data_IF_399548032694
#
_entry.id   IF_399548032694
#
_cell.length_a   1.000
_cell.length_b   1.000
_cell.length_c   1.000
_cell.angle_alpha   90.00
_cell.angle_beta   90.00
_cell.angle_gamma   90.00
#
_symmetry.space_group_name_H-M   'P 1'
#
loop_
_entity.id
_entity.type
_entity.pdbx_description
1 polymer ?
#
# COMPACT_ATOMS: atom_id res chain seq x y z
N UNK A 1 0.96 10.76 -12.17
CA UNK A 1 0.75 12.08 -13.30
C UNK A 1 -0.69 12.22 -13.60
N UNK A 2 -0.75 13.25 -13.49
CA UNK A 2 -2.34 13.69 -13.99
C UNK A 2 -2.65 13.55 -15.25
N UNK A 3 -4.14 13.38 -15.87
CA UNK A 3 -3.94 13.47 -16.93
C UNK A 3 -3.97 15.09 -17.94
N UNK A 4 -4.49 15.85 -16.79
CA UNK A 4 -3.81 17.44 -17.20
C UNK A 4 -2.27 17.93 -17.25
N UNK A 5 -1.57 17.29 -16.47
CA UNK A 5 0.19 17.18 -16.00
C UNK A 5 0.58 17.12 -18.03
N UNK A 6 -0.23 15.89 -18.79
CA UNK A 6 0.47 15.44 -19.11
C UNK A 6 -0.26 15.94 -20.31
N UNK A 7 -1.30 16.51 -20.85
CA UNK A 7 -1.88 18.16 -21.57
C UNK A 7 -0.85 18.92 -21.58
N UNK A 8 -0.81 19.35 -20.50
CA UNK A 8 0.50 20.69 -20.47
C UNK A 8 1.53 20.06 -21.16
N UNK A 9 2.34 19.28 -20.49
CA UNK A 9 3.78 18.34 -21.25
C UNK A 9 3.19 18.79 -22.54
N UNK A 10 2.66 17.81 -23.25
CA UNK A 10 2.50 18.07 -24.58
C UNK A 10 2.12 18.97 -25.70
N UNK A 11 1.59 20.49 -24.68
CA UNK A 11 1.10 21.69 -24.97
C UNK A 11 2.55 22.46 -24.96
N UNK A 12 3.20 22.36 -23.88
CA UNK A 12 4.28 23.21 -23.85
C UNK A 12 5.34 22.98 -25.06
N UNK A 13 5.60 21.56 -25.87
CA UNK A 13 6.38 21.43 -27.21
C UNK A 13 5.25 22.47 -27.77
N UNK A 14 4.19 22.03 -28.54
CA UNK A 14 3.67 23.45 -29.42
C UNK A 14 3.79 24.58 -29.16
N UNK A 15 4.07 25.34 -27.85
CA UNK A 15 3.70 26.59 -27.75
C UNK A 15 5.14 26.98 -27.46
N UNK A 16 5.91 26.46 -27.59
CA UNK A 16 7.64 26.72 -27.41
C UNK A 16 7.93 27.14 -29.49
N UNK A 17 7.13 26.08 -30.06
CA UNK A 17 7.43 25.96 -31.92
C UNK A 17 6.56 27.45 -32.52
N UNK A 18 5.21 27.76 -31.69
CA UNK A 18 4.58 28.89 -32.30
C UNK A 18 5.37 30.43 -32.57
N UNK A 19 5.86 30.98 -32.08
CA UNK A 19 6.83 32.42 -32.01
C UNK A 19 7.97 31.89 -33.63
N UNK A 20 8.21 30.55 -33.88
CA UNK A 20 8.90 30.16 -34.92
C UNK A 20 8.21 30.12 -35.99
N UNK A 21 6.83 29.75 -36.32
CA UNK A 21 5.87 29.93 -37.65
C UNK A 21 5.34 31.10 -37.50
N UNK A 22 4.89 32.22 -36.38
CA UNK A 22 4.09 33.00 -36.90
C UNK A 22 5.18 34.46 -36.90
N UNK A 23 4.98 34.79 -38.06
CA UNK A 23 5.85 36.28 -38.33
C UNK A 23 5.50 37.41 -37.20
N UNK A 24 4.68 37.36 -36.30
CA UNK A 24 4.22 38.11 -35.39
C UNK A 24 4.34 37.58 -33.97
N UNK A 25 5.56 38.35 -32.96
CA UNK A 25 5.92 37.67 -31.89
C UNK A 25 5.19 38.55 -30.74
N UNK A 26 3.96 39.44 -31.28
CA UNK A 26 2.95 40.00 -30.18
C UNK A 26 1.99 38.95 -30.51
N UNK A 27 1.37 38.21 -31.27
CA UNK A 27 0.32 37.38 -31.79
C UNK A 27 0.89 35.73 -31.10
N UNK A 28 1.94 35.64 -31.32
CA UNK A 28 2.82 34.06 -30.22
C UNK A 28 3.02 34.60 -29.13
N UNK A 29 2.70 35.66 -28.15
CA UNK A 29 2.81 36.20 -26.88
C UNK A 29 1.52 35.92 -26.41
N UNK A 30 0.50 36.47 -26.89
CA UNK A 30 -0.88 37.02 -26.97
C UNK A 30 -1.24 35.15 -26.92
N UNK A 31 -0.93 34.18 -27.68
CA UNK A 31 -1.14 33.12 -27.81
C UNK A 31 -0.83 31.38 -26.53
N UNK A 32 0.65 32.14 -26.46
CA UNK A 32 0.61 32.11 -25.12
C UNK A 32 0.65 32.16 -23.77
N UNK A 33 -0.33 33.16 -23.73
CA UNK A 33 -0.77 33.86 -22.73
C UNK A 33 -2.28 33.33 -22.45
N UNK A 34 -3.09 33.43 -23.70
CA UNK A 34 -4.18 32.55 -23.90
C UNK A 34 -4.25 30.97 -23.32
N UNK A 35 -3.24 30.43 -23.45
CA UNK A 35 -3.15 28.92 -23.40
C UNK A 35 -2.92 28.74 -21.55
N UNK A 36 -1.66 29.91 -21.03
CA UNK A 36 -1.27 29.28 -19.90
C UNK A 36 -2.14 29.79 -18.54
N UNK A 37 -3.28 30.91 -18.99
CA UNK A 37 -5.02 31.46 -18.32
C UNK A 37 -5.67 30.24 -18.21
N UNK A 38 -5.90 29.41 -19.65
CA UNK A 38 -6.99 28.01 -19.99
C UNK A 38 -6.30 26.94 -19.23
N UNK A 39 -4.82 26.81 -19.05
CA UNK A 39 -4.43 25.99 -18.18
C UNK A 39 -4.62 25.97 -16.45
N UNK A 40 -4.68 27.23 -16.28
CA UNK A 40 -5.16 27.93 -14.81
C UNK A 40 -6.28 27.59 -14.30
N UNK A 41 -7.48 27.90 -15.34
CA UNK A 41 -8.47 27.94 -14.96
C UNK A 41 -8.91 26.13 -15.34
N UNK A 42 -8.32 25.84 -15.69
CA UNK A 42 -8.79 24.21 -16.37
C UNK A 42 -8.66 23.52 -14.51
N UNK A 43 -7.25 23.71 -13.97
CA UNK A 43 -7.09 23.04 -13.11
C UNK A 43 -8.62 23.56 -11.76
N UNK A 44 -7.99 24.87 -11.72
CA UNK A 44 -8.96 25.67 -10.66
C UNK A 44 -10.62 25.20 -11.29
N UNK A 45 -10.80 24.83 -12.62
CA UNK A 45 -12.36 23.80 -12.50
C UNK A 45 -11.82 22.57 -11.90
N UNK A 46 -11.42 22.29 -12.14
CA UNK A 46 -11.16 20.84 -11.58
C UNK A 46 -10.89 20.76 -10.06
N UNK A 47 -10.46 21.53 -9.37
CA UNK A 47 -10.44 21.32 -8.11
C UNK A 47 -11.55 21.94 -7.39
N UNK A 48 -12.37 23.06 -8.06
CA UNK A 48 -13.63 23.81 -7.43
C UNK A 48 -14.89 22.74 -7.81
N UNK A 49 -14.56 21.65 -9.01
CA UNK A 49 -15.94 20.79 -9.25
C UNK A 49 -15.49 19.47 -9.08
N UNK A 50 -16.03 18.66 -7.94
CA UNK A 50 -16.07 17.45 -8.55
C UNK A 50 -16.53 16.63 -9.84
N UNK A 51 -16.96 17.38 -10.44
CA UNK A 51 -17.60 16.57 -11.49
C UNK A 51 -17.15 16.42 -12.81
N UNK A 52 -15.94 17.37 -12.88
CA UNK A 52 -14.93 18.20 -13.98
C UNK A 52 -13.70 16.92 -13.38
N UNK A 53 -13.73 17.08 -12.16
CA UNK A 53 -12.43 16.22 -11.94
C UNK A 53 -12.50 14.46 -11.75
N UNK A 54 -13.87 14.21 -11.85
CA UNK A 54 -14.21 12.58 -12.01
C UNK A 54 -14.21 12.53 -13.88
N UNK A 55 -14.44 13.56 -14.08
CA UNK A 55 -14.30 13.46 -15.57
C UNK A 55 -13.26 13.44 -16.30
N UNK A 56 -12.39 14.28 -15.77
CA UNK A 56 -10.82 14.56 -16.36
C UNK A 56 -10.37 13.42 -15.95
N UNK A 57 -10.62 12.89 -14.80
CA UNK A 57 -9.63 12.09 -13.92
C UNK A 57 -9.90 10.15 -14.10
N UNK A 58 -11.32 9.82 -13.91
CA UNK A 58 -12.00 9.33 -14.08
C UNK A 58 -11.88 8.93 -12.60
N UNK A 59 -13.00 7.20 -13.00
CA UNK A 59 -13.52 6.76 -11.85
C UNK A 59 -12.51 5.46 -11.40
N UNK A 60 -11.75 4.73 -10.84
CA UNK A 60 -11.04 3.89 -10.21
C UNK A 60 -12.52 2.79 -10.41
N UNK A 61 -12.17 1.56 -11.03
CA UNK A 61 -12.97 0.16 -11.18
C UNK A 61 -12.61 -0.92 -10.04
N UNK A 62 -13.58 -1.28 -9.17
CA UNK A 62 -12.61 -2.59 -8.48
C UNK A 62 -12.58 -4.15 -9.61
N UNK A 63 -11.81 -4.50 -9.31
CA UNK A 63 -11.60 -5.62 -10.17
C UNK A 63 -11.55 -7.09 -9.35
N UNK A 64 -11.04 -6.62 -8.44
CA UNK A 64 -10.85 -8.24 -7.11
C UNK A 64 -11.26 -7.54 -5.91
N UNK A 65 -12.43 -8.31 -5.29
CA UNK A 65 -12.81 -8.48 -4.00
C UNK A 65 -12.75 -9.70 -3.23
N UNK A 66 -12.20 -9.31 -1.86
CA UNK A 66 -12.05 -10.67 -1.33
C UNK A 66 -11.55 -11.94 -1.91
N UNK A 67 -10.57 -11.92 -3.00
CA UNK A 67 -9.58 -12.60 -3.42
C UNK A 67 -10.84 -13.25 -4.72
N UNK A 68 -11.75 -12.57 -5.20
CA UNK A 68 -12.73 -13.09 -5.91
C UNK A 68 -12.58 -11.81 -6.82
N UNK A 69 -12.51 -12.39 -8.41
CA UNK A 69 -12.76 -11.80 -9.63
C UNK A 69 -14.14 -10.95 -9.71
N UNK A 70 -14.44 -9.65 -10.50
CA UNK A 70 -15.22 -9.13 -10.80
C UNK A 70 -15.60 -9.10 -12.19
N UNK A 71 -16.03 -10.12 -13.03
CA UNK A 71 -16.00 -10.42 -14.44
C UNK A 71 -16.52 -8.68 -14.96
N UNK A 72 -17.54 -8.41 -14.43
CA UNK A 72 -18.64 -7.30 -14.79
C UNK A 72 -17.86 -6.12 -14.92
N UNK A 73 -16.66 -5.95 -14.35
CA UNK A 73 -16.16 -4.64 -14.16
C UNK A 73 -14.63 -4.86 -15.29
N UNK A 74 -14.26 -6.09 -15.45
CA UNK A 74 -12.99 -6.47 -16.03
C UNK A 74 -13.53 -6.29 -17.94
N UNK A 75 -14.58 -7.44 -18.00
CA UNK A 75 -15.42 -6.77 -19.42
C UNK A 75 -15.87 -5.10 -19.47
N UNK A 76 -16.42 -4.30 -18.27
CA UNK A 76 -16.50 -2.66 -18.88
C UNK A 76 -15.39 -2.24 -19.49
N UNK A 77 -14.18 -2.65 -18.78
CA UNK A 77 -12.95 -1.83 -18.86
C UNK A 77 -12.04 -2.57 -19.91
N UNK A 78 -12.61 -3.87 -20.97
CA UNK A 78 -12.10 -4.56 -21.79
C UNK A 78 -10.94 -4.92 -21.50
N UNK A 79 -10.56 -5.53 -20.10
CA UNK A 79 -9.59 -6.36 -19.88
C UNK A 79 -9.47 -7.52 -19.76
N UNK A 80 -8.67 -8.61 -20.24
CA UNK A 80 -8.70 -10.33 -19.84
C UNK A 80 -8.37 -10.13 -18.81
N UNK A 81 -8.49 -11.57 -17.81
CA UNK A 81 -8.29 -12.20 -16.89
C UNK A 81 -6.58 -12.38 -16.88
N UNK A 82 -5.74 -12.67 -18.09
CA UNK A 82 -4.65 -12.60 -18.53
C UNK A 82 -3.65 -11.29 -17.85
N UNK A 83 -3.94 -10.13 -18.40
CA UNK A 83 -3.77 -8.95 -18.29
C UNK A 83 -3.96 -8.73 -16.75
N UNK A 84 -5.08 -8.68 -16.24
CA UNK A 84 -4.89 -8.48 -15.21
C UNK A 84 -3.58 -9.44 -13.94
N UNK A 85 -3.82 -10.21 -14.21
CA UNK A 85 -2.64 -11.46 -13.70
C UNK A 85 -1.20 -11.17 -13.91
N UNK A 86 -0.97 -10.67 -15.24
CA UNK A 86 -0.10 -9.98 -15.50
C UNK A 86 0.04 -8.64 -14.64
N UNK A 87 -0.52 -7.96 -14.24
CA UNK A 87 -0.64 -6.53 -13.71
C UNK A 87 0.22 -6.60 -12.17
N UNK A 88 -1.00 -7.65 -11.45
CA UNK A 88 -0.42 -8.60 -10.51
C UNK A 88 0.97 -9.05 -10.14
N UNK A 89 1.15 -9.99 -11.00
CA UNK A 89 2.47 -9.93 -11.44
C UNK A 89 3.68 -9.22 -11.24
N UNK A 90 3.53 -8.39 -11.79
CA UNK A 90 4.61 -7.08 -11.69
C UNK A 90 4.39 -6.23 -10.72
N UNK A 91 3.00 -6.35 -9.78
CA UNK A 91 3.32 -6.01 -8.18
C UNK A 91 3.89 -6.64 -7.26
N UNK A 92 4.09 -8.10 -7.83
CA UNK A 92 4.66 -9.24 -7.15
C UNK A 92 3.96 -10.07 -6.23
N UNK A 93 2.60 -9.98 -6.74
CA UNK A 93 1.41 -10.21 -6.09
C UNK A 93 1.28 -11.71 -7.10
N UNK A 94 1.89 -12.79 -6.40
CA UNK A 94 1.32 -14.70 -7.42
C UNK A 94 -0.03 -15.05 -6.88
N UNK A 95 -0.48 -14.88 -5.59
CA UNK A 95 -2.03 -15.32 -5.52
C UNK A 95 -3.30 -13.96 -5.25
N UNK A 96 -4.05 -14.80 -6.06
CA UNK A 96 -5.47 -13.72 -6.29
C UNK A 96 -5.90 -13.71 -5.02
N UNK A 97 -5.95 -14.67 -4.16
CA UNK A 97 -6.77 -15.05 -2.78
C UNK A 97 -5.98 -13.91 -1.77
N UNK A 98 -4.92 -13.58 -1.87
CA UNK A 98 -3.87 -12.65 -1.14
C UNK A 98 -4.60 -11.22 -1.39
N UNK A 99 -5.06 -11.01 -2.28
CA UNK A 99 -5.96 -9.95 -2.40
C UNK A 99 -7.17 -9.73 -1.92
N UNK A 100 -7.34 -8.43 -0.72
CA UNK A 100 -8.59 -8.12 -0.23
C UNK A 100 -9.68 -7.23 -1.39
N UNK A 101 -8.45 -6.37 -2.06
CA UNK A 101 -9.34 -5.75 -2.72
C UNK A 101 -8.28 -4.94 -4.28
N UNK A 102 -8.39 -5.58 -5.08
CA UNK A 102 -7.56 -3.93 -6.56
C UNK A 102 -8.62 -3.38 -7.29
N UNK A 103 -8.09 -2.79 -7.55
CA UNK A 103 -8.93 -1.12 -8.55
C UNK A 103 -7.86 -1.18 -10.14
N UNK A 104 -8.52 -1.14 -11.06
CA UNK A 104 -8.05 -1.06 -12.24
C UNK A 104 -8.25 1.20 -12.03
N UNK A 105 -7.14 1.66 -12.16
CA UNK A 105 -6.76 2.93 -11.85
C UNK A 105 -7.69 3.82 -13.23
N UNK A 106 -7.56 5.00 -13.45
CA UNK A 106 -8.01 5.40 -14.89
C UNK A 106 -6.89 5.17 -15.76
N UNK A 107 -5.48 5.94 -15.30
CA UNK A 107 -4.32 5.45 -15.84
C UNK A 107 -3.47 3.96 -16.44
N UNK A 108 -4.59 2.86 -15.81
CA UNK A 108 -4.25 2.01 -16.12
C UNK A 108 -3.62 1.15 -15.07
N UNK A 109 -3.13 1.23 -13.99
CA UNK A 109 -2.13 1.10 -13.06
C UNK A 109 -2.99 0.32 -12.21
N UNK A 110 -2.86 -1.20 -11.49
CA UNK A 110 -3.27 -1.28 -10.79
C UNK A 110 -3.21 -1.16 -9.44
N UNK A 111 -4.39 -0.41 -8.61
CA UNK A 111 -3.97 -0.10 -7.23
C UNK A 111 -4.52 -1.81 -6.29
N UNK A 112 -4.28 -1.83 -5.19
CA UNK A 112 -4.47 -3.31 -4.36
C UNK A 112 -4.23 -2.99 -2.85
N UNK A 113 -4.80 -3.69 -2.16
CA UNK A 113 -4.93 -4.03 -0.70
C UNK A 113 -4.39 -5.69 -0.66
N UNK A 114 -3.58 -6.09 -0.14
CA UNK A 114 -3.40 -7.56 0.59
C UNK A 114 -4.21 -7.80 1.51
N UNK A 115 -4.78 -9.11 1.50
CA UNK A 115 -5.26 -9.44 2.68
C UNK A 115 -4.36 -9.38 4.09
N UNK A 116 -4.85 -9.70 5.30
CA UNK A 116 -4.24 -9.42 6.49
C UNK A 116 -3.17 -10.55 6.77
N UNK A 117 -2.91 -11.80 6.13
CA UNK A 117 -2.47 -12.70 6.21
C UNK A 117 -1.20 -12.59 5.69
N UNK A 118 -1.38 -11.72 4.40
CA UNK A 118 -0.31 -11.81 3.16
C UNK A 118 0.28 -10.19 3.63
N UNK A 119 -0.13 -9.22 4.38
CA UNK A 119 0.52 -7.82 4.56
C UNK A 119 1.53 -8.01 4.91
N UNK A 120 2.98 -7.79 4.37
CA UNK A 120 4.13 -7.56 5.30
C UNK A 120 3.96 -6.87 6.78
N UNK A 121 4.78 -6.97 7.32
CA UNK A 121 5.11 -6.98 8.97
C UNK A 121 6.21 -5.50 8.92
N UNK A 122 5.50 -4.56 8.96
CA UNK A 122 6.11 -3.60 9.54
C UNK A 122 7.82 -3.61 10.64
N UNK A 123 8.87 -3.12 10.05
CA UNK A 123 9.90 -3.43 10.99
C UNK A 123 9.55 -2.69 12.19
N UNK A 124 8.68 -1.53 12.29
CA UNK A 124 7.87 -1.03 13.99
C UNK A 124 6.78 -1.91 14.76
N UNK A 125 6.07 -2.64 14.15
CA UNK A 125 5.06 -3.55 14.23
C UNK A 125 6.06 -4.72 14.73
N UNK A 126 7.61 -5.05 14.00
CA UNK A 126 8.03 -6.36 14.82
C UNK A 126 9.04 -5.98 15.87
N UNK A 127 9.42 -4.73 15.84
CA UNK A 127 9.91 -4.04 17.33
C UNK A 127 9.33 -4.14 18.46
N UNK A 128 7.71 -3.59 18.05
CA UNK A 128 6.89 -4.28 19.11
C UNK A 128 6.59 -5.32 19.89
N UNK A 129 6.12 -6.23 18.71
CA UNK A 129 6.39 -7.96 18.82
C UNK A 129 7.36 -8.43 19.42
N UNK A 130 8.39 -8.04 19.27
CA UNK A 130 9.68 -8.28 20.15
C UNK A 130 9.67 -7.91 21.56
N UNK A 131 9.43 -6.60 21.38
CA UNK A 131 9.90 -6.05 22.56
C UNK A 131 8.50 -6.82 23.88
N UNK A 132 7.66 -7.09 23.38
CA UNK A 132 6.90 -7.65 24.22
C UNK A 132 7.21 -9.01 24.39
N UNK A 133 7.16 -9.96 23.81
CA UNK A 133 7.81 -11.29 23.52
C UNK A 133 9.02 -11.38 24.88
N UNK A 134 9.75 -10.27 24.53
CA UNK A 134 11.55 -9.93 25.61
C UNK A 134 10.93 -9.95 26.98
N UNK A 135 9.86 -8.57 27.10
CA UNK A 135 9.20 -8.55 27.95
C UNK A 135 8.45 -9.41 29.30
N UNK A 136 7.79 -10.17 28.28
CA UNK A 136 6.97 -11.28 29.35
C UNK A 136 7.85 -12.60 29.20
N UNK A 137 9.18 -12.81 29.07
CA UNK A 137 9.95 -13.83 29.28
C UNK A 137 10.66 -13.74 30.63
N UNK A 138 11.36 -12.09 30.73
CA UNK A 138 12.05 -11.71 31.86
C UNK A 138 11.28 -11.69 33.34
N UNK A 139 9.69 -11.61 33.07
CA UNK A 139 8.74 -11.85 34.01
C UNK A 139 8.71 -13.56 34.21
N UNK A 140 8.29 -13.87 33.39
CA UNK A 140 8.60 -15.62 33.75
C UNK A 140 9.69 -16.37 34.52
N UNK A 141 10.69 -15.65 33.82
CA UNK A 141 12.13 -16.08 34.86
C UNK A 141 12.25 -15.52 36.59
N UNK A 142 11.70 -14.45 36.57
CA UNK A 142 11.63 -14.18 37.98
C UNK A 142 10.67 -15.29 39.06
N UNK A 143 9.59 -15.86 37.93
CA UNK A 143 8.54 -16.67 38.79
C UNK A 143 9.53 -18.03 39.21
N UNK A 144 10.87 -18.33 38.43
CA UNK A 144 11.58 -19.78 38.48
C UNK A 144 12.34 -19.65 40.11
N UNK A 145 12.82 -18.54 40.44
CA UNK A 145 13.14 -18.59 41.35
C UNK A 145 12.71 -19.09 42.52
N UNK A 146 11.47 -18.52 42.84
CA UNK A 146 10.50 -18.63 44.18
C UNK A 146 10.17 -20.15 44.17
N UNK A 147 10.24 -21.11 43.50
CA UNK A 147 10.59 -22.43 43.52
C UNK A 147 11.47 -22.76 43.87
N UNK A 148 11.70 -23.28 45.02
CA UNK A 148 13.14 -23.28 45.59
C UNK A 148 13.60 -24.93 44.44
N UNK A 149 15.31 -24.44 43.94
CA UNK A 149 15.71 -24.80 43.09
C UNK A 149 15.69 -26.88 43.89
N UNK A 150 15.71 -27.88 42.92
CA UNK A 150 15.80 -29.33 43.77
C UNK A 150 16.39 -29.37 44.03
N UNK A 151 18.04 -28.91 43.92
CA UNK A 151 19.01 -28.90 44.38
C UNK A 151 19.41 -28.86 45.70
N UNK A 152 18.51 -27.57 46.12
CA UNK A 152 19.05 -26.47 47.42
C UNK A 152 18.26 -27.57 48.64
N UNK A 153 17.02 -28.30 48.24
CA UNK A 153 16.53 -29.79 49.40
C UNK A 153 17.80 -30.53 49.25
N UNK A 154 18.98 -31.27 48.87
CA UNK A 154 19.76 -31.98 49.00
C UNK A 154 20.40 -31.21 49.67
N UNK A 155 20.87 -30.23 49.10
CA UNK A 155 21.76 -29.77 50.49
C UNK A 155 21.68 -28.75 51.90
N UNK A 156 20.12 -29.39 52.11
CA UNK A 156 19.41 -28.64 53.77
C UNK A 156 19.13 -29.75 53.82
N UNK A 157 19.43 -31.23 53.80
CA UNK A 157 19.20 -32.13 54.05
C UNK A 157 20.12 -32.54 55.36
N UNK A 158 19.86 -32.89 56.26
CA UNK A 158 20.42 -33.11 57.94
C UNK A 158 20.62 -34.73 58.16
N UNK A 159 21.36 -34.88 57.94
CA UNK A 159 21.65 -36.39 58.50
C UNK A 159 21.10 -36.87 59.48
N UNK A 160 19.56 -36.86 59.87
CA UNK A 160 19.25 -37.81 60.84
C UNK A 160 17.31 -38.35 60.49
N UNK A 161 17.11 -39.32 60.52
CA UNK A 161 17.60 -40.18 61.36
C UNK A 161 16.48 -41.57 60.35
N UNK A 162 17.65 -43.13 60.47
CA UNK A 162 17.07 -43.95 60.05
C UNK A 162 15.90 -44.43 60.55
N UNK A 163 14.71 -44.70 60.29
CA UNK A 163 13.14 -45.63 60.91
C UNK A 163 13.47 -46.68 61.45
N UNK A 164 13.91 -46.97 62.71
CA UNK A 164 13.66 -48.25 63.59
C UNK A 164 12.40 -48.54 63.62
N UNK A 165 12.22 -49.51 62.63
CA UNK A 165 10.82 -50.26 62.54
C UNK A 165 10.81 -51.26 61.14
N UNK A 166 11.88 -52.30 61.50
CA UNK A 166 11.13 -53.15 60.58
C UNK A 166 11.86 -54.38 61.81
N UNK A 167 10.15 -54.99 62.66
CA UNK A 167 10.44 -56.35 62.71
C UNK A 167 8.58 -56.60 62.98
#
# INVERSE_FOLDING_TARGET
>A
MTLSQTVAMISIGTIIVQPIVEKSVIKAIVGASIFVVSIIILEYLQLKFNIFETFITGKSKIVIENGKMNIQNLKKLRLTVDQLEMRMRNQGISKIEDVKTATIEPNGLLGYELSENAKPLTVGEFRKILGLYFSAQQSADQNKTQKGNIFEEINNSNPQAHPDHLN
#
